data_IF_240486801409
#
_entry.id   IF_240486801409
#
_cell.length_a   1.000
_cell.length_b   1.000
_cell.length_c   1.000
_cell.angle_alpha   90.00
_cell.angle_beta   90.00
_cell.angle_gamma   90.00
#
_symmetry.space_group_name_H-M   'P 1'
#
loop_
_entity.id
_entity.type
_entity.pdbx_description
1 polymer ?
#
# COMPACT_ATOMS: atom_id res chain seq x y z
N UNK A 1 -8.03 17.05 0.92
CA UNK A 1 -7.36 17.22 -1.20
C UNK A 1 -6.74 16.21 -0.59
N UNK A 2 -7.80 14.96 -2.10
CA UNK A 2 -6.92 14.23 -2.41
C UNK A 2 -6.41 14.39 -3.71
N UNK A 3 -5.38 14.56 -3.67
CA UNK A 3 -4.57 14.98 -4.60
C UNK A 3 -3.79 13.41 -4.83
N UNK A 4 -3.89 12.87 -6.26
CA UNK A 4 -2.98 11.50 -6.77
C UNK A 4 -1.92 11.76 -6.81
N UNK A 5 -1.09 11.53 -5.73
CA UNK A 5 0.61 11.78 -5.83
C UNK A 5 1.34 10.63 -6.57
N UNK A 6 2.45 10.72 -6.93
CA UNK A 6 2.96 9.85 -7.74
C UNK A 6 4.35 9.33 -6.48
N UNK A 7 3.43 7.69 -5.54
CA UNK A 7 4.19 7.12 -5.04
C UNK A 7 5.50 6.44 -5.58
N UNK A 8 6.51 6.98 -4.96
CA UNK A 8 7.86 6.35 -5.47
C UNK A 8 8.30 5.17 -3.93
N UNK A 9 8.57 4.13 -3.43
CA UNK A 9 8.75 3.71 -2.41
C UNK A 9 9.05 1.93 -3.01
N UNK A 10 10.03 1.61 -1.79
CA UNK A 10 10.49 -0.54 -1.70
C UNK A 10 8.80 -0.53 -1.11
N UNK A 11 8.38 -1.84 -1.83
CA UNK A 11 6.99 -2.72 -1.20
C UNK A 11 7.81 -3.81 -0.42
N UNK A 12 7.37 -3.67 1.04
CA UNK A 12 7.58 -4.56 1.90
C UNK A 12 6.44 -4.95 2.42
N UNK A 13 7.05 -6.64 3.66
CA UNK A 13 5.98 -6.66 4.71
C UNK A 13 6.63 -6.25 6.00
N UNK A 14 5.91 -5.92 6.97
CA UNK A 14 6.59 -5.31 7.89
C UNK A 14 5.69 -5.66 9.35
N UNK A 15 5.80 -6.81 10.15
CA UNK A 15 4.86 -7.13 10.90
C UNK A 15 3.60 -7.80 10.46
N UNK A 16 3.66 -8.79 9.07
CA UNK A 16 2.56 -9.28 8.33
C UNK A 16 1.59 -8.05 7.49
N UNK A 17 1.95 -6.80 7.95
CA UNK A 17 1.40 -5.63 6.61
C UNK A 17 1.71 -6.01 5.40
N UNK A 18 1.44 -5.13 4.28
CA UNK A 18 2.26 -4.97 3.36
C UNK A 18 2.28 -3.15 3.71
N UNK A 19 4.01 -2.91 3.37
CA UNK A 19 3.55 -1.60 3.48
C UNK A 19 4.80 -0.70 2.23
N UNK A 20 5.05 0.50 1.88
CA UNK A 20 5.81 0.98 1.25
C UNK A 20 6.62 1.91 2.46
N UNK A 21 8.37 0.95 2.24
CA UNK A 21 8.62 1.49 2.61
C UNK A 21 9.15 3.34 2.57
N UNK A 22 8.78 4.15 3.55
CA UNK A 22 9.35 5.61 2.81
C UNK A 22 10.62 5.97 3.59
N UNK A 23 11.57 7.04 3.26
CA UNK A 23 12.21 7.45 3.56
C UNK A 23 12.90 7.57 5.25
N UNK A 24 11.34 7.77 5.98
CA UNK A 24 11.50 7.87 7.32
C UNK A 24 10.53 6.92 8.16
N UNK A 25 9.70 6.49 7.36
CA UNK A 25 8.06 5.86 7.90
C UNK A 25 7.55 4.76 7.47
N UNK A 26 6.99 3.43 7.16
CA UNK A 26 6.65 2.62 6.45
C UNK A 26 4.95 3.29 6.76
N UNK A 27 4.42 3.16 5.14
CA UNK A 27 2.85 3.49 4.81
C UNK A 27 2.01 2.33 4.98
N UNK A 28 0.72 1.81 5.33
CA UNK A 28 0.55 0.51 5.23
C UNK A 28 -0.52 1.22 3.98
N UNK A 29 -0.35 -0.03 3.06
CA UNK A 29 -0.82 -0.38 1.30
C UNK A 29 -2.83 -0.43 1.47
N UNK A 30 -3.07 0.17 0.98
CA UNK A 30 -4.77 -0.59 0.69
C UNK A 30 -4.40 -0.47 -0.65
N UNK A 31 -4.80 -1.91 -1.22
CA UNK A 31 -4.67 -2.22 -2.64
C UNK A 31 -5.90 -2.12 -3.44
N UNK A 32 -6.34 -2.06 -4.80
CA UNK A 32 -7.54 -2.16 -5.29
C UNK A 32 -8.08 -3.81 -4.73
N UNK A 33 -9.44 -3.69 -4.92
CA UNK A 33 -10.21 -5.38 -4.64
C UNK A 33 -9.13 -6.06 -5.69
N UNK A 34 -9.14 -7.12 -5.42
CA UNK A 34 -8.42 -8.47 -6.21
C UNK A 34 -6.85 -8.61 -5.90
N UNK A 35 -5.89 -7.69 -5.61
CA UNK A 35 -4.98 -8.09 -5.36
C UNK A 35 -4.46 -9.12 -4.56
N UNK A 36 -3.79 -9.86 -4.50
CA UNK A 36 -3.72 -11.14 -3.57
C UNK A 36 -2.40 -11.35 -3.52
N UNK A 37 -1.27 -12.60 -2.68
CA UNK A 37 -0.40 -12.53 -2.63
C UNK A 37 -0.17 -13.79 -3.46
N UNK A 38 1.20 -13.43 -3.85
CA UNK A 38 1.75 -14.69 -4.92
C UNK A 38 1.90 -15.64 -4.25
N UNK A 39 1.79 -17.22 -4.70
CA UNK A 39 1.87 -18.36 -4.32
C UNK A 39 3.54 -18.85 -3.14
N UNK A 40 4.06 -17.93 -4.03
CA UNK A 40 5.32 -18.01 -2.95
C UNK A 40 5.28 -17.00 -1.34
N UNK A 41 4.13 -16.18 -1.42
CA UNK A 41 4.52 -14.98 -0.51
C UNK A 41 5.28 -14.00 -0.14
N UNK A 42 6.26 -14.05 -1.84
CA UNK A 42 7.74 -13.09 -2.00
C UNK A 42 7.00 -12.13 -2.96
N UNK A 43 5.23 -11.86 -3.19
CA UNK A 43 4.97 -10.70 -3.36
C UNK A 43 3.21 -10.17 -3.87
N UNK A 44 2.65 -9.51 -4.36
CA UNK A 44 1.58 -9.37 -4.71
C UNK A 44 1.72 -9.60 -6.33
N UNK A 45 0.16 -10.42 -6.57
CA UNK A 45 0.26 -10.21 -8.21
C UNK A 45 -1.48 -9.19 -7.87
N UNK A 46 -1.45 -8.35 -8.76
CA UNK A 46 -2.58 -7.18 -9.48
C UNK A 46 -3.08 -7.64 -10.51
N UNK A 47 -3.81 -7.43 -10.36
CA UNK A 47 -4.66 -8.49 -11.61
C UNK A 47 -5.48 -7.13 -12.29
N UNK A 48 -5.06 -5.80 -12.08
CA UNK A 48 -5.79 -4.88 -13.01
C UNK A 48 -4.74 -4.67 -13.52
N UNK A 49 -3.20 -4.49 -13.71
CA UNK A 49 -2.00 -4.56 -14.28
C UNK A 49 -1.76 -5.84 -15.01
N UNK A 50 -2.12 -6.95 -14.00
CA UNK A 50 -1.89 -8.48 -14.55
C UNK A 50 -0.45 -8.90 -14.17
N UNK A 51 0.64 -7.68 -13.18
CA UNK A 51 1.73 -8.06 -13.31
C UNK A 51 2.11 -8.60 -11.72
N UNK A 52 3.08 -9.19 -11.63
CA UNK A 52 3.35 -10.27 -10.43
C UNK A 52 4.59 -9.33 -9.99
N UNK A 53 4.74 -8.62 -8.52
CA UNK A 53 5.14 -8.05 -8.32
C UNK A 53 5.74 -8.21 -6.64
N UNK A 54 6.94 -8.45 -6.58
CA UNK A 54 8.18 -9.07 -5.75
C UNK A 54 8.11 -8.19 -4.62
N UNK A 55 8.10 -8.38 -3.15
CA UNK A 55 8.70 -7.65 -1.84
C UNK A 55 10.27 -7.39 -2.30
N UNK A 56 10.54 -6.36 -1.53
CA UNK A 56 11.78 -5.65 -1.65
C UNK A 56 12.20 -4.87 -3.17
N UNK A 57 10.89 -5.10 -4.03
CA UNK A 57 11.22 -4.17 -5.17
C UNK A 57 10.72 -2.71 -5.06
N UNK A 58 11.77 -1.82 -5.68
CA UNK A 58 10.96 -0.52 -5.80
C UNK A 58 10.20 -0.58 -6.68
N UNK A 59 8.76 0.57 -6.54
CA UNK A 59 7.60 0.27 -7.15
C UNK A 59 7.29 2.38 -7.16
N UNK A 60 6.77 2.52 -8.42
CA UNK A 60 6.21 3.66 -9.18
C UNK A 60 4.72 3.61 -9.07
N UNK A 61 3.60 4.47 -8.39
CA UNK A 61 2.60 3.95 -8.32
C UNK A 61 1.44 5.46 -8.44
N UNK A 62 0.47 5.72 -8.71
CA UNK A 62 -0.68 6.24 -8.39
C UNK A 62 -1.09 5.86 -7.12
N UNK A 63 -0.91 7.03 -6.11
CA UNK A 63 -2.11 6.74 -4.94
C UNK A 63 -2.59 8.21 -3.97
N UNK A 64 -3.68 7.85 -3.16
CA UNK A 64 -4.08 8.69 -2.15
C UNK A 64 -3.69 8.27 -0.91
N UNK A 65 -2.76 9.35 -0.37
CA UNK A 65 -2.81 9.19 0.99
C UNK A 65 -4.23 9.82 2.01
N UNK A 66 -4.51 8.64 2.61
CA UNK A 66 -5.65 8.25 3.60
C UNK A 66 -5.35 9.17 4.70
N UNK A 67 -3.98 8.76 5.49
CA UNK A 67 -3.68 9.31 6.59
C UNK A 67 -2.37 9.58 6.49
N UNK A 68 -1.48 10.75 7.03
CA UNK A 68 -0.24 11.19 6.93
C UNK A 68 -0.07 11.63 8.71
N UNK A 69 0.91 11.01 8.98
CA UNK A 69 1.38 11.23 10.47
C UNK A 69 0.06 11.45 11.26
N UNK A 70 -1.22 10.33 11.30
CA UNK A 70 -2.28 10.08 12.27
C UNK A 70 -3.52 11.36 11.71
N UNK A 71 -3.15 12.54 10.57
CA UNK A 71 -3.90 13.45 10.21
C UNK A 71 -4.94 12.48 8.66
N UNK A 72 -5.46 13.05 8.57
CA UNK A 72 -6.31 12.69 7.61
C UNK A 72 -7.93 12.10 8.53
N UNK A 73 -7.83 10.53 7.47
CA UNK A 73 -9.35 9.91 8.06
C UNK A 73 -9.30 9.08 8.81
N UNK A 74 -10.04 9.36 9.93
CA UNK A 74 -10.29 7.83 10.78
C UNK A 74 -9.88 6.62 10.55
N UNK A 75 -9.45 5.86 11.51
CA UNK A 75 -8.64 4.66 11.03
C UNK A 75 -10.11 3.89 10.71
N UNK A 76 -11.44 4.07 11.57
CA UNK A 76 -12.50 3.31 11.29
C UNK A 76 -13.38 3.86 10.01
N UNK A 77 -13.28 5.11 9.66
CA UNK A 77 -13.67 5.30 8.30
C UNK A 77 -13.01 4.93 7.14
N UNK A 78 -11.88 5.01 6.93
CA UNK A 78 -10.99 3.93 6.12
C UNK A 78 -11.57 2.26 6.24
N UNK A 79 -11.31 1.93 7.24
CA UNK A 79 -12.04 0.33 7.47
C UNK A 79 -13.49 -0.06 6.84
N UNK A 80 -14.61 1.31 7.33
CA UNK A 80 -15.70 1.16 6.62
C UNK A 80 -16.23 1.07 5.27
N UNK A 81 -14.99 2.47 4.76
CA UNK A 81 -15.43 2.88 2.78
C UNK A 81 -14.46 1.70 2.65
N UNK A 82 -13.63 1.34 2.78
CA UNK A 82 -12.72 0.31 1.77
C UNK A 82 -13.30 -1.14 1.97
N UNK A 83 -13.91 -1.12 2.97
CA UNK A 83 -14.28 -2.61 3.46
C UNK A 83 -13.36 -3.54 3.90
N UNK A 84 -12.03 -2.87 4.58
CA UNK A 84 -11.07 -3.68 4.66
C UNK A 84 -11.01 -3.91 6.44
N UNK A 85 -9.64 -4.49 6.90
CA UNK A 85 -9.67 -4.65 8.42
C UNK A 85 -7.77 -4.66 8.88
N UNK A 86 -7.51 -3.18 8.63
CA UNK A 86 -6.26 -2.81 9.46
C UNK A 86 -5.47 -3.49 10.57
N UNK A 87 -5.32 -4.25 10.66
CA UNK A 87 -4.82 -5.01 11.62
C UNK A 87 -3.54 -3.95 13.25
N UNK A 88 -4.25 -4.21 13.90
CA UNK A 88 -3.62 -3.25 15.18
C UNK A 88 -1.77 -3.78 15.32
N UNK A 89 -0.90 -4.66 14.52
CA UNK A 89 0.03 -4.74 14.08
C UNK A 89 0.34 -3.46 12.74
N UNK A 90 -0.30 -3.43 12.16
CA UNK A 90 0.35 -2.25 10.54
C UNK A 90 0.25 -1.04 11.31
N UNK A 91 1.38 -0.52 10.53
CA UNK A 91 1.16 1.21 10.71
C UNK A 91 -0.08 2.14 10.26
N UNK A 92 -0.49 2.22 11.48
CA UNK A 92 -1.86 3.46 11.41
C UNK A 92 -1.73 5.11 11.34
N UNK A 93 -0.38 5.39 11.47
CA UNK A 93 -0.12 6.32 11.44
C UNK A 93 -0.16 7.17 9.79
N UNK A 94 0.04 6.28 9.17
CA UNK A 94 0.56 6.49 7.20
C UNK A 94 -0.12 5.55 6.93
N UNK A 95 -1.26 5.65 5.93
CA UNK A 95 -2.15 4.84 5.13
C UNK A 95 -2.24 5.72 3.44
N UNK A 96 -1.45 4.94 2.62
CA UNK A 96 -2.15 5.27 1.47
C UNK A 96 -2.74 3.94 0.48
N UNK A 97 -3.93 4.51 -0.12
CA UNK A 97 -4.15 3.65 -0.81
C UNK A 97 -3.33 3.65 -2.12
N UNK A 98 -2.83 2.75 -2.57
CA UNK A 98 -2.28 2.84 -3.80
C UNK A 98 -2.98 1.89 -5.15
N UNK A 99 -2.50 2.57 -6.30
CA UNK A 99 -3.47 1.78 -7.32
C UNK A 99 -2.47 2.24 -8.87
N UNK A 100 -2.42 1.56 -10.06
CA UNK A 100 -1.81 1.54 -11.18
C UNK A 100 -0.19 1.73 -11.02
N UNK A 101 0.11 0.27 -9.70
CA UNK A 101 1.79 0.39 -9.67
C UNK A 101 2.33 -0.42 -10.22
N UNK A 102 3.63 -0.19 -10.62
CA UNK A 102 4.81 -0.86 -11.38
C UNK A 102 5.91 -1.17 -11.02
N UNK A 103 6.40 -1.94 -10.77
CA UNK A 103 8.26 -2.50 -10.55
C UNK A 103 8.78 -0.93 -11.60
N UNK A 104 9.23 -0.38 -10.52
CA UNK A 104 10.81 0.41 -11.62
C UNK A 104 11.68 -0.57 -11.35
N UNK A 105 11.92 -0.80 -13.07
CA UNK A 105 13.32 -1.03 -13.00
C UNK A 105 14.56 -0.74 -12.51
N UNK A 106 15.47 -1.05 -12.05
CA UNK A 106 16.51 -0.22 -11.32
C UNK A 106 17.89 -0.52 -12.99
#
# INVERSE_FOLDING_TARGET
MAGEALFRGEMAVVRGCVVIKGSRRNSTVLFDPGVTLLPSRNGLHDPLSGKDIPFGQLISGGGGVLRNNGRGWPISDIERFYGVTISAACPKGDIIRLRNFEVLEG
#
